data_IF_035332069697
#
_entry.id   IF_035332069697
#
_cell.length_a   1.000
_cell.length_b   1.000
_cell.length_c   1.000
_cell.angle_alpha   90.00
_cell.angle_beta   90.00
_cell.angle_gamma   90.00
#
_symmetry.space_group_name_H-M   'P 1'
#
loop_
_entity.id
_entity.type
_entity.pdbx_description
1 polymer ?
#
# COMPACT_ATOMS: atom_id res chain seq x y z
N UNK A 1 8.50 5.15 -4.82
CA UNK A 1 8.33 5.70 -6.31
C UNK A 1 7.08 5.44 -7.27
N UNK A 2 7.33 6.22 -8.43
CA UNK A 2 5.11 5.60 -8.74
C UNK A 2 5.72 4.35 -9.92
N UNK A 3 7.09 4.13 -9.54
CA UNK A 3 7.79 2.91 -10.70
C UNK A 3 7.13 1.61 -9.60
N UNK A 4 7.14 1.92 -8.01
CA UNK A 4 6.91 0.59 -7.21
C UNK A 4 4.97 0.62 -6.96
N UNK A 5 4.15 1.21 -7.92
CA UNK A 5 2.98 1.49 -8.22
C UNK A 5 2.68 -0.27 -8.86
N UNK A 6 2.92 -0.67 -9.42
CA UNK A 6 2.77 -2.00 -10.60
C UNK A 6 3.25 -2.73 -9.39
N UNK A 7 4.10 -3.28 -8.58
CA UNK A 7 4.44 -3.94 -7.68
C UNK A 7 3.01 -4.17 -6.70
N UNK A 8 3.06 -3.34 -5.91
CA UNK A 8 1.92 -3.18 -4.73
C UNK A 8 0.41 -3.37 -5.75
N UNK A 9 0.22 -2.87 -7.03
CA UNK A 9 -1.13 -3.61 -7.39
C UNK A 9 -0.77 -4.87 -7.87
N UNK A 10 0.09 -5.58 -8.09
CA UNK A 10 0.18 -7.04 -8.34
C UNK A 10 -0.04 -7.75 -7.14
N UNK A 11 0.41 -7.34 -6.12
CA UNK A 11 0.63 -7.98 -4.37
C UNK A 11 -0.78 -7.88 -4.11
N UNK A 12 -1.69 -6.65 -4.33
CA UNK A 12 -3.33 -6.98 -4.06
C UNK A 12 -3.52 -7.49 -4.64
N UNK A 13 -3.43 -7.66 -6.01
CA UNK A 13 -4.21 -9.03 -6.99
C UNK A 13 -4.19 -10.18 -6.56
N UNK A 14 -3.11 -10.62 -6.51
CA UNK A 14 -2.20 -12.15 -6.24
C UNK A 14 -2.68 -12.49 -4.55
N UNK A 15 -3.39 -11.48 -3.56
CA UNK A 15 -4.23 -11.65 -2.67
C UNK A 15 -5.69 -12.25 -2.45
N UNK A 16 -5.63 -13.27 -1.79
CA UNK A 16 -6.77 -13.90 -1.93
C UNK A 16 -8.79 -12.76 -1.78
N UNK A 17 -8.04 -11.97 -1.07
CA UNK A 17 -9.24 -10.97 -0.75
C UNK A 17 -9.31 -9.83 -1.94
N UNK A 18 -8.55 -9.76 -2.13
CA UNK A 18 -8.20 -8.79 -3.23
C UNK A 18 -8.16 -9.20 -5.09
N UNK A 19 -7.90 -10.61 -5.49
CA UNK A 19 -8.23 -11.56 -6.67
C UNK A 19 -9.49 -10.89 -7.05
N UNK A 20 -10.83 -10.72 -6.46
CA UNK A 20 -11.90 -10.13 -7.35
C UNK A 20 -11.93 -8.67 -7.55
N UNK A 21 -11.28 -7.76 -7.09
CA UNK A 21 -11.21 -6.15 -7.17
C UNK A 21 -10.08 -5.75 -7.44
N UNK A 22 -9.10 -6.36 -7.92
CA UNK A 22 -7.99 -5.73 -8.61
C UNK A 22 -7.92 -6.02 -10.24
N UNK A 23 -7.29 -5.09 -10.53
CA UNK A 23 -6.48 -5.36 -12.04
C UNK A 23 -5.15 -4.82 -12.27
N UNK A 24 -4.69 -5.70 -12.00
CA UNK A 24 -3.26 -5.79 -12.20
C UNK A 24 -2.63 -5.60 -13.94
N UNK A 25 -3.46 -5.38 -15.13
CA UNK A 25 -2.97 -5.83 -16.41
C UNK A 25 -2.74 -4.21 -16.49
N UNK A 26 -1.49 -4.56 -17.25
CA UNK A 26 -0.58 -3.36 -17.80
C UNK A 26 -1.25 -2.81 -19.08
N UNK A 27 -0.95 -1.24 -19.69
CA UNK A 27 -0.62 -0.24 -18.76
C UNK A 27 -1.64 -0.36 -17.23
N UNK A 28 -1.53 0.14 -16.40
CA UNK A 28 -2.01 0.04 -14.56
C UNK A 28 -3.38 1.13 -15.21
N UNK A 29 -4.48 1.11 -15.03
CA UNK A 29 -5.43 1.71 -14.67
C UNK A 29 -5.74 3.26 -14.12
N UNK A 30 -5.46 4.37 -14.92
CA UNK A 30 -5.47 6.05 -14.21
C UNK A 30 -5.43 5.88 -12.63
N UNK A 31 -6.68 5.01 -12.69
CA UNK A 31 -7.15 5.40 -11.06
C UNK A 31 -6.48 4.94 -9.66
N UNK A 32 -5.29 4.01 -10.26
CA UNK A 32 -4.47 3.57 -9.61
C UNK A 32 -3.12 4.64 -9.29
N UNK A 33 -2.56 5.04 -10.39
CA UNK A 33 -1.77 6.68 -10.55
C UNK A 33 -2.87 7.85 -9.85
N UNK A 34 -3.94 8.53 -9.93
CA UNK A 34 -4.39 9.03 -9.44
C UNK A 34 -4.59 8.88 -7.66
N UNK A 35 -5.14 7.90 -7.44
CA UNK A 35 -4.93 7.36 -5.96
C UNK A 35 -2.92 7.46 -5.63
N UNK A 36 -2.73 7.40 -5.98
CA UNK A 36 -1.37 6.86 -5.48
C UNK A 36 -0.49 8.65 -5.79
N UNK A 37 -1.25 9.19 -6.80
CA UNK A 37 -0.68 10.81 -6.15
C UNK A 37 -1.52 11.24 -4.78
N UNK A 38 -2.79 11.12 -5.36
CA UNK A 38 -3.27 11.55 -4.13
C UNK A 38 -2.91 11.65 -2.54
N UNK A 39 -2.12 10.30 -2.22
CA UNK A 39 -1.34 9.41 -1.28
C UNK A 39 -0.24 10.20 -0.68
N UNK A 40 0.45 10.19 -2.24
CA UNK A 40 1.99 11.17 -2.12
C UNK A 40 2.11 12.78 -1.33
N UNK A 41 0.58 13.07 -1.91
CA UNK A 41 0.65 14.32 -1.79
C UNK A 41 0.07 14.57 -0.34
N UNK A 42 -0.53 13.61 0.45
CA UNK A 42 -1.02 14.18 1.36
C UNK A 42 0.03 13.87 2.52
N UNK A 43 0.17 15.01 3.65
CA UNK A 43 1.53 14.81 4.77
C UNK A 43 0.68 14.00 5.61
N UNK A 44 -0.63 13.66 5.71
CA UNK A 44 -1.22 12.63 7.23
C UNK A 44 -1.26 11.18 6.54
N UNK A 45 -0.46 11.14 5.24
CA UNK A 45 -0.42 9.84 4.24
C UNK A 45 0.58 9.22 4.32
N UNK A 46 0.95 7.75 4.26
CA UNK A 46 2.54 7.14 4.01
C UNK A 46 2.00 6.00 3.33
N UNK A 47 2.51 5.38 2.18
CA UNK A 47 2.93 4.63 1.50
C UNK A 47 4.05 4.02 1.96
N UNK A 48 4.08 2.93 2.07
CA UNK A 48 5.18 2.56 2.17
C UNK A 48 5.43 0.98 1.87
N UNK A 49 6.57 0.60 1.27
CA UNK A 49 7.42 -0.82 0.59
C UNK A 49 8.24 -0.97 1.41
N UNK A 50 8.40 -2.67 1.53
CA UNK A 50 10.12 -3.27 2.59
C UNK A 50 10.13 -3.91 0.50
N UNK A 51 11.58 -3.59 0.51
CA UNK A 51 12.21 -3.99 -0.33
C UNK A 51 13.34 -5.15 -0.01
N UNK A 52 13.57 -5.80 -0.85
CA UNK A 52 14.66 -7.14 -0.53
C UNK A 52 15.25 -6.94 -2.18
N UNK A 53 16.75 -5.79 -2.05
CA UNK A 53 17.54 -5.12 -3.21
C UNK A 53 16.65 -4.45 -3.98
N UNK A 54 16.39 -4.79 -4.95
CA UNK A 54 16.08 -4.09 -6.19
C UNK A 54 13.99 -4.73 -6.40
N UNK A 55 13.68 -5.81 -5.55
CA UNK A 55 12.58 -6.01 -5.43
C UNK A 55 11.50 -5.97 -4.25
N UNK A 56 10.27 -5.15 -4.74
CA UNK A 56 9.39 -4.74 -3.75
C UNK A 56 8.46 -6.54 -3.09
N UNK A 57 9.14 -6.17 -1.96
CA UNK A 57 8.07 -7.59 -1.78
C UNK A 57 7.44 -7.62 -0.42
N UNK A 58 6.74 -6.45 0.02
CA UNK A 58 6.10 -5.76 1.17
C UNK A 58 5.42 -4.76 0.69
N UNK A 59 4.04 -4.26 1.12
CA UNK A 59 3.21 -2.87 1.26
C UNK A 59 2.70 -2.79 2.39
N UNK A 60 2.39 -1.41 3.04
CA UNK A 60 1.55 -1.17 3.71
C UNK A 60 1.09 0.56 3.42
N UNK A 61 -0.39 0.77 3.45
CA UNK A 61 -0.33 2.26 3.76
C UNK A 61 -0.57 2.28 5.35
N UNK A 62 -0.49 3.92 6.01
CA UNK A 62 -0.91 4.71 6.93
C UNK A 62 -1.47 5.56 6.89
N UNK A 63 -2.32 6.01 7.51
CA UNK A 63 -3.27 7.15 7.37
C UNK A 63 -3.38 7.56 9.12
N UNK A 64 -2.67 9.26 9.23
CA UNK A 64 -2.67 9.48 10.32
C UNK A 64 -3.94 10.47 10.34
N UNK A 65 -5.04 10.11 11.54
CA UNK A 65 -5.49 10.92 11.85
C UNK A 65 -5.70 11.92 13.39
N UNK A 66 -5.58 13.15 13.23
CA UNK A 66 -6.28 14.14 14.38
C UNK A 66 -7.12 13.66 15.07
N UNK A 67 -6.84 13.64 16.11
CA UNK A 67 -8.65 13.54 17.05
C UNK A 67 -8.44 14.39 18.06
N UNK A 68 -9.65 14.64 18.73
CA UNK A 68 -9.92 15.87 19.74
C UNK A 68 -9.88 14.80 20.98
N UNK A 69 -10.33 13.47 20.71
CA UNK A 69 -10.14 12.33 22.34
C UNK A 69 -8.87 12.42 22.41
N UNK A 70 -9.19 11.53 23.70
CA UNK A 70 -7.75 11.52 24.19
C UNK A 70 -6.91 12.90 24.81
N UNK A 71 -7.35 13.97 24.68
CA UNK A 71 -6.28 15.14 24.79
C UNK A 71 -5.31 15.53 23.77
N UNK A 72 -6.30 15.71 22.48
CA UNK A 72 -5.77 15.67 21.13
C UNK A 72 -5.11 14.45 20.71
N UNK A 73 -5.22 13.26 20.67
CA UNK A 73 -4.38 12.23 20.42
C UNK A 73 -4.35 11.67 18.96
N UNK A 74 -3.67 11.39 18.27
CA UNK A 74 -3.35 11.04 17.01
C UNK A 74 -3.64 9.54 16.92
N UNK A 75 -4.12 9.21 15.70
CA UNK A 75 -3.98 7.67 15.70
C UNK A 75 -3.62 7.31 14.56
N UNK A 76 -2.56 5.97 14.24
CA UNK A 76 -2.63 5.19 12.85
C UNK A 76 -3.53 4.20 12.33
N UNK A 77 -4.14 4.79 10.80
CA UNK A 77 -5.13 3.19 10.47
C UNK A 77 -4.28 2.96 9.71
N UNK A 78 -3.62 1.38 9.90
CA UNK A 78 -3.36 1.07 8.83
C UNK A 78 -3.82 -0.31 8.04
N UNK A 79 -3.81 0.08 6.47
CA UNK A 79 -4.43 -0.78 5.81
C UNK A 79 -3.40 -1.17 4.31
N UNK A 80 -4.10 -2.11 3.71
CA UNK A 80 -3.04 -2.57 2.03
C UNK A 80 -2.26 -3.13 2.39
N UNK A 81 -1.96 -3.75 4.06
CA UNK A 81 -0.64 -4.55 4.14
C UNK A 81 -0.41 -6.28 3.22
N UNK A 82 0.54 -6.17 2.49
CA UNK A 82 0.57 -7.61 2.35
C UNK A 82 2.37 -7.49 1.85
N UNK A 83 2.39 -9.09 1.44
CA UNK A 83 3.70 -9.35 1.79
C UNK A 83 3.55 -10.60 0.23
N UNK A 84 4.07 -10.30 -0.49
CA UNK A 84 4.46 -11.16 -1.36
C UNK A 84 4.59 -12.83 -1.26
N UNK A 85 3.72 -13.39 -2.17
CA UNK A 85 3.34 -14.74 -1.68
C UNK A 85 4.35 -15.81 -1.36
N UNK A 86 5.72 -15.63 -2.21
CA UNK A 86 6.83 -16.06 -1.81
C UNK A 86 7.47 -15.75 -0.94
N UNK A 87 7.29 -14.87 -0.11
CA UNK A 87 8.04 -14.26 1.28
C UNK A 87 6.82 -14.52 2.54
N UNK A 88 6.02 -14.53 2.51
CA UNK A 88 4.77 -15.22 3.06
C UNK A 88 5.33 -16.24 4.81
N UNK A 89 5.14 -16.23 5.65
CA UNK A 89 5.51 -16.72 6.75
C UNK A 89 7.31 -16.88 7.56
N UNK A 90 7.96 -15.51 6.36
CA UNK A 90 9.26 -14.73 7.13
C UNK A 90 9.17 -14.36 8.31
N UNK A 91 7.88 -14.23 8.75
CA UNK A 91 7.73 -12.98 9.91
C UNK A 91 8.30 -11.27 9.57
N UNK A 92 7.67 -11.14 7.99
CA UNK A 92 7.66 -10.42 7.73
C UNK A 92 6.81 -9.21 8.01
#
# INVERSE_FOLDING_TARGET
>A
MEADVAAIVAMLADDALGRAREDATLPLSQAYLDAFAAIDGDPNQLLAVMTDGDDVIGTLQITFLAGLSQRGAWRGQIEAVRVASSRRGEGL
#
